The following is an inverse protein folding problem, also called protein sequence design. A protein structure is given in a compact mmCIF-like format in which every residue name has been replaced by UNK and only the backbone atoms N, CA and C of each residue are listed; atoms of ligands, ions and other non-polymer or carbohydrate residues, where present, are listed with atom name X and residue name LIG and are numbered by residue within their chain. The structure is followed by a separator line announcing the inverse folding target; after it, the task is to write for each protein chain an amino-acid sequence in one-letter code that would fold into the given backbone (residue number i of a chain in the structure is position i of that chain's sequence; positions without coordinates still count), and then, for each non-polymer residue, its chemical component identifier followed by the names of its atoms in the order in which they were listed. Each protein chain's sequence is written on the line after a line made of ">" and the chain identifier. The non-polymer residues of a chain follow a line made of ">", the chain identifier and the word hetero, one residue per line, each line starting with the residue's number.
data_IF_084514123555
#
_entry.id   IF_084514123555
#
_cell.length_a   1.000
_cell.length_b   1.000
_cell.length_c   1.000
_cell.angle_alpha   90.00
_cell.angle_beta   90.00
_cell.angle_gamma   90.00
#
_symmetry.space_group_name_H-M   'P 1'
#
loop_
_entity.id
_entity.type
_entity.pdbx_description
1 polymer ?
#
# COMPACT_ATOMS: atom_id res chain seq x y z
N UNK A 1 54.57 -16.26 1.73
CA UNK A 1 56.64 -15.92 1.77
C UNK A 1 56.73 -16.27 0.22
N UNK A 2 56.13 -17.29 0.03
CA UNK A 2 56.98 -18.51 -0.89
C UNK A 2 56.66 -17.69 -2.45
N UNK A 3 56.17 -16.47 -2.92
CA UNK A 3 55.63 -15.87 -3.99
C UNK A 3 56.71 -14.56 -4.21
N UNK A 4 57.84 -14.06 -3.03
CA UNK A 4 58.34 -13.23 -3.40
C UNK A 4 60.01 -13.17 -3.73
N UNK A 5 60.16 -14.67 -3.46
CA UNK A 5 62.03 -15.48 -3.46
C UNK A 5 62.35 -15.32 -5.15
N UNK A 6 60.28 -15.31 -6.25
CA UNK A 6 61.17 -15.83 -7.43
C UNK A 6 61.24 -14.75 -8.49
N UNK A 7 61.06 -13.07 -7.92
CA UNK A 7 61.25 -12.10 -8.36
C UNK A 7 62.80 -12.06 -7.88
N UNK A 8 63.01 -11.91 -7.35
CA UNK A 8 64.72 -12.02 -6.90
C UNK A 8 65.59 -12.72 -7.73
N UNK A 9 64.89 -13.92 -8.23
CA UNK A 9 66.01 -14.71 -8.85
C UNK A 9 66.22 -14.47 -10.37
N UNK A 10 64.96 -13.69 -10.84
CA UNK A 10 64.59 -13.63 -11.96
C UNK A 10 65.84 -12.47 -12.66
N UNK A 11 65.74 -11.42 -11.79
CA UNK A 11 66.27 -10.29 -12.01
C UNK A 11 68.00 -10.53 -11.79
N UNK A 12 68.36 -11.99 -11.16
CA UNK A 12 70.00 -12.58 -10.88
C UNK A 12 70.67 -12.95 -12.30
N UNK A 13 69.50 -13.80 -13.16
CA UNK A 13 69.88 -14.70 -14.21
C UNK A 13 70.20 -13.23 -15.08
N UNK A 14 69.37 -12.52 -15.38
CA UNK A 14 69.67 -11.10 -16.43
C UNK A 14 71.31 -10.67 -16.38
N UNK A 15 72.31 -10.87 -15.11
CA UNK A 15 73.12 -10.36 -15.13
C UNK A 15 74.39 -11.44 -14.70
N UNK A 16 74.11 -12.65 -15.34
CA UNK A 16 74.87 -13.86 -15.64
C UNK A 16 75.71 -14.42 -17.04
N UNK A 17 74.68 -13.12 -17.61
CA UNK A 17 75.34 -13.96 -19.76
C UNK A 17 75.73 -12.47 -20.19
N UNK A 18 77.06 -12.39 -20.32
CA UNK A 18 77.41 -10.53 -21.04
C UNK A 18 78.27 -11.16 -21.92
N UNK A 19 76.97 -11.57 -23.19
CA UNK A 19 77.35 -11.38 -24.68
C UNK A 19 76.12 -11.59 -25.28
N UNK A 20 75.93 -10.98 -26.60
CA UNK A 20 75.59 -11.07 -27.30
C UNK A 20 74.06 -9.90 -27.06
N UNK A 21 73.48 -8.88 -27.50
CA UNK A 21 73.02 -8.60 -28.31
C UNK A 21 72.68 -6.82 -28.36
N UNK A 22 73.14 -6.74 -29.94
CA UNK A 22 72.85 -5.32 -30.35
C UNK A 22 71.63 -4.11 -30.12
N UNK A 23 72.59 -2.95 -30.11
CA UNK A 23 71.87 -1.56 -29.81
C UNK A 23 70.12 -1.93 -30.40
N UNK A 24 69.29 -1.41 -30.05
CA UNK A 24 67.83 -0.50 -30.00
C UNK A 24 66.85 -0.75 -29.41
N UNK A 25 65.97 -0.26 -28.81
CA UNK A 25 64.51 0.54 -28.22
C UNK A 25 63.91 -0.67 -27.55
N UNK A 26 64.12 -1.21 -26.16
CA UNK A 26 62.85 -2.50 -25.82
C UNK A 26 63.42 -2.55 -23.99
N UNK A 27 64.18 -2.03 -23.55
CA UNK A 27 64.44 -2.16 -22.36
C UNK A 27 63.66 -0.94 -21.36
N UNK A 28 63.14 0.24 -21.82
CA UNK A 28 62.61 1.60 -21.39
C UNK A 28 61.24 1.11 -21.60
N UNK A 29 60.84 0.67 -22.81
CA UNK A 29 59.49 0.12 -22.94
C UNK A 29 58.70 -0.59 -22.54
N UNK A 30 59.08 -1.76 -21.73
CA UNK A 30 58.70 -2.37 -20.98
C UNK A 30 58.22 -2.02 -19.79
N UNK A 31 58.98 -1.38 -18.90
CA UNK A 31 58.94 -0.68 -17.61
C UNK A 31 58.14 0.59 -17.78
N UNK A 32 57.99 1.55 -18.86
CA UNK A 32 56.65 2.57 -18.95
C UNK A 32 55.71 1.71 -19.16
N UNK A 33 55.67 0.34 -19.85
CA UNK A 33 53.89 -0.76 -20.44
C UNK A 33 53.46 -0.96 -18.72
N UNK A 34 54.32 -1.40 -18.05
CA UNK A 34 53.85 -2.30 -16.96
C UNK A 34 53.38 -0.77 -15.80
N UNK A 35 54.24 0.47 -16.64
CA UNK A 35 53.54 1.44 -15.37
C UNK A 35 52.38 2.13 -15.92
N UNK A 36 52.27 2.20 -17.20
CA UNK A 36 51.22 2.83 -18.23
C UNK A 36 50.16 1.71 -17.33
N UNK A 37 50.00 0.24 -17.91
CA UNK A 37 49.02 -0.84 -17.66
C UNK A 37 48.92 -0.21 -16.00
N UNK A 38 49.33 0.57 -15.48
CA UNK A 38 49.28 0.54 -13.96
C UNK A 38 48.23 1.56 -13.48
N UNK A 39 48.47 2.37 -14.32
CA UNK A 39 48.05 4.02 -14.22
C UNK A 39 46.67 4.05 -15.31
N UNK A 40 46.18 3.10 -16.17
CA UNK A 40 45.14 2.49 -16.78
C UNK A 40 44.23 1.85 -16.48
N UNK A 41 44.20 0.77 -15.53
CA UNK A 41 43.89 0.27 -14.57
C UNK A 41 43.41 0.74 -13.44
N UNK A 42 44.27 1.92 -12.77
CA UNK A 42 43.41 2.96 -12.02
C UNK A 42 42.48 3.68 -12.37
N UNK A 43 42.44 4.52 -13.81
CA UNK A 43 41.73 4.99 -14.13
C UNK A 43 40.48 4.48 -14.73
N UNK A 44 40.80 2.73 -14.96
CA UNK A 44 39.38 2.30 -15.19
C UNK A 44 38.35 1.92 -14.12
N UNK A 45 39.10 1.60 -12.79
CA UNK A 45 38.87 1.51 -11.80
C UNK A 45 38.25 2.66 -10.99
N UNK A 46 38.48 4.11 -11.56
CA UNK A 46 37.92 5.42 -10.53
C UNK A 46 36.34 5.85 -11.08
N UNK A 47 36.52 5.21 -12.32
CA UNK A 47 35.42 5.69 -13.40
C UNK A 47 34.13 5.08 -13.38
N UNK A 48 34.11 3.98 -12.37
CA UNK A 48 32.22 3.22 -12.34
C UNK A 48 32.14 3.76 -10.89
N UNK A 49 32.48 4.86 -10.05
CA UNK A 49 31.53 5.05 -9.30
C UNK A 49 31.69 6.73 -9.18
N UNK A 50 30.74 6.94 -10.26
CA UNK A 50 29.85 8.17 -10.74
C UNK A 50 28.50 8.37 -11.11
N UNK A 51 27.43 7.57 -10.32
CA UNK A 51 26.30 7.93 -10.32
C UNK A 51 25.62 7.86 -9.40
N UNK A 52 24.49 8.73 -8.85
CA UNK A 52 23.92 8.89 -8.07
C UNK A 52 23.63 9.31 -6.87
N UNK A 53 22.96 10.74 -6.47
CA UNK A 53 22.43 11.44 -5.92
C UNK A 53 21.68 12.77 -5.98
N UNK A 54 20.47 13.11 -6.26
CA UNK A 54 19.52 14.50 -6.42
C UNK A 54 19.70 15.04 -7.15
N UNK A 55 19.05 15.89 -7.74
CA UNK A 55 16.95 15.84 -7.39
C UNK A 55 16.80 17.46 -7.63
N UNK A 56 15.97 17.42 -8.64
CA UNK A 56 15.05 18.56 -8.41
C UNK A 56 13.78 18.56 -10.07
N UNK A 57 12.55 18.28 -9.60
CA UNK A 57 11.58 19.41 -10.48
C UNK A 57 11.94 20.44 -11.80
N UNK A 58 10.62 19.83 -12.96
CA UNK A 58 9.96 20.92 -13.45
C UNK A 58 9.04 20.05 -14.53
N UNK A 59 7.36 20.43 -14.20
CA UNK A 59 6.74 20.24 -15.53
C UNK A 59 6.57 19.17 -16.76
N UNK A 60 5.23 18.57 -16.77
CA UNK A 60 4.49 19.42 -17.95
C UNK A 60 4.40 17.99 -19.36
N UNK A 61 3.23 17.37 -19.40
CA UNK A 61 2.67 17.02 -20.83
C UNK A 61 2.68 15.81 -21.11
N UNK A 62 1.26 15.26 -21.19
CA UNK A 62 1.12 14.34 -22.08
C UNK A 62 1.39 13.62 -22.84
N UNK A 63 1.20 12.32 -23.24
CA UNK A 63 0.76 11.51 -24.24
C UNK A 63 0.83 10.00 -24.46
N UNK A 64 0.18 9.54 -24.03
CA UNK A 64 -0.33 7.49 -24.86
C UNK A 64 0.44 6.60 -25.11
N UNK A 65 0.00 5.51 -25.31
CA UNK A 65 0.42 4.19 -25.86
C UNK A 65 1.88 3.13 -25.58
N UNK A 66 1.97 2.22 -25.38
CA UNK A 66 1.06 1.18 -26.31
C UNK A 66 1.26 -0.21 -24.94
N UNK A 67 0.94 -1.29 -24.45
CA UNK A 67 0.78 -2.63 -24.61
C UNK A 67 1.95 -3.62 -24.07
N UNK A 68 1.58 -4.22 -23.49
CA UNK A 68 1.92 -5.84 -23.59
C UNK A 68 1.40 -6.19 -22.08
N UNK A 69 0.39 -7.49 -22.58
CA UNK A 69 -0.16 -8.56 -22.09
C UNK A 69 0.88 -9.73 -21.48
N UNK A 70 0.42 -10.45 -20.48
CA UNK A 70 0.78 -11.57 -20.30
C UNK A 70 -0.36 -12.06 -19.92
N UNK A 71 -1.12 -12.95 -20.04
CA UNK A 71 -2.35 -13.84 -19.55
C UNK A 71 -1.99 -14.87 -19.15
N UNK A 72 -2.49 -15.39 -17.62
CA UNK A 72 -2.47 -16.92 -17.46
C UNK A 72 -3.96 -17.38 -16.90
N UNK A 73 -4.89 -17.79 -17.91
CA UNK A 73 -5.77 -18.71 -17.73
C UNK A 73 -5.56 -19.87 -17.25
N UNK A 74 -6.41 -20.27 -16.55
CA UNK A 74 -7.13 -22.01 -15.65
C UNK A 74 -8.30 -21.74 -14.68
N UNK A 75 -9.00 -21.96 -14.91
CA UNK A 75 -10.09 -23.51 -15.73
C UNK A 75 -9.54 -24.33 -14.21
N UNK A 76 -10.50 -25.28 -14.17
CA UNK A 76 -11.98 -25.59 -13.73
C UNK A 76 -12.75 -26.16 -13.18
N UNK A 77 -13.58 -27.05 -13.16
CA UNK A 77 -14.14 -28.00 -12.90
C UNK A 77 -14.14 -28.21 -10.79
N UNK A 78 -15.33 -27.82 -10.60
CA UNK A 78 -16.83 -28.74 -10.75
C UNK A 78 -16.54 -30.66 -10.04
N UNK A 79 -17.25 -30.39 -8.81
CA UNK A 79 -18.04 -32.02 -8.71
C UNK A 79 -18.68 -31.43 -7.46
N UNK A 80 -20.38 -31.21 -7.25
CA UNK A 80 -21.13 -32.81 -6.99
C UNK A 80 -21.89 -33.21 -5.05
N UNK A 81 -22.63 -33.41 -5.02
CA UNK A 81 -23.84 -33.69 -5.48
C UNK A 81 -24.62 -33.04 -4.29
N UNK A 82 -26.18 -32.38 -4.68
CA UNK A 82 -27.92 -33.10 -4.75
C UNK A 82 -28.45 -33.86 -3.92
N UNK A 83 -29.65 -32.72 -3.69
CA UNK A 83 -30.82 -33.64 -3.93
C UNK A 83 -31.73 -32.28 -3.29
N UNK A 84 -32.78 -32.46 -3.70
CA UNK A 84 -33.92 -32.98 -4.71
C UNK A 84 -35.39 -32.24 -5.00
N UNK A 85 -35.79 -31.51 -6.29
CA UNK A 85 -37.07 -31.25 -6.91
C UNK A 85 -37.84 -30.84 -6.21
N UNK A 86 -39.02 -29.95 -6.52
CA UNK A 86 -39.59 -30.17 -8.01
C UNK A 86 -40.74 -28.68 -8.04
N UNK A 87 -40.45 -28.40 -9.39
CA UNK A 87 -41.29 -27.80 -10.46
C UNK A 87 -41.99 -26.51 -10.19
N UNK A 88 -42.16 -25.01 -10.98
CA UNK A 88 -42.37 -25.26 -12.59
C UNK A 88 -42.72 -24.02 -12.65
N UNK A 89 -41.76 -23.54 -14.18
CA UNK A 89 -42.25 -22.89 -15.34
C UNK A 89 -42.61 -21.73 -15.81
N UNK A 90 -41.45 -21.48 -15.95
CA UNK A 90 -42.11 -20.37 -17.65
C UNK A 90 -42.38 -19.04 -17.22
N UNK A 91 -41.36 -17.55 -17.20
CA UNK A 91 -40.59 -17.24 -18.52
C UNK A 91 -41.42 -16.00 -19.25
N UNK A 92 -40.93 -14.88 -19.43
CA UNK A 92 -40.68 -13.87 -19.91
C UNK A 92 -41.86 -13.12 -20.61
N UNK A 93 -42.50 -11.84 -20.95
CA UNK A 93 -41.43 -10.88 -21.14
C UNK A 93 -42.12 -9.61 -21.62
N UNK A 94 -41.58 -8.27 -21.16
CA UNK A 94 -42.29 -7.12 -22.35
C UNK A 94 -43.14 -6.79 -22.31
N UNK A 95 -43.14 -5.10 -21.72
CA UNK A 95 -43.48 -4.01 -22.48
C UNK A 95 -45.00 -4.24 -22.41
N UNK A 96 -44.92 -2.77 -22.62
CA UNK A 96 -46.08 -1.90 -23.64
C UNK A 96 -47.38 -1.55 -22.57
N UNK A 97 -47.60 -0.23 -21.84
CA UNK A 97 -48.31 1.04 -22.42
C UNK A 97 -50.10 0.67 -22.81
N UNK A 98 -50.81 1.77 -22.32
CA UNK A 98 -52.17 2.21 -22.70
C UNK A 98 -53.18 1.39 -23.47
N UNK A 99 -54.71 1.76 -22.71
CA UNK A 99 -55.49 2.02 -23.23
C UNK A 99 -56.54 1.81 -22.74
N UNK A 100 -57.55 2.77 -21.73
CA UNK A 100 -59.15 3.13 -22.18
C UNK A 100 -60.15 2.44 -22.22
N UNK A 101 -61.00 3.15 -22.36
CA UNK A 101 -62.45 2.76 -22.64
C UNK A 101 -63.26 1.59 -21.86
N UNK A 102 -64.35 2.16 -20.96
CA UNK A 102 -65.57 2.72 -21.09
C UNK A 102 -66.70 1.59 -21.58
N UNK A 103 -67.52 1.69 -20.82
CA UNK A 103 -69.04 0.95 -21.69
C UNK A 103 -69.80 0.26 -20.62
N UNK A 104 -70.94 0.97 -19.41
CA UNK A 104 -71.70 0.13 -18.46
C UNK A 104 -72.57 -0.72 -19.08
N UNK A 105 -73.93 -1.35 -18.46
CA UNK A 105 -75.26 -1.37 -18.84
C UNK A 105 -75.74 -2.22 -17.94
N UNK A 106 -76.71 -2.50 -17.01
CA UNK A 106 -78.07 -2.58 -16.54
C UNK A 106 -78.61 -4.00 -16.66
N UNK A 107 -79.12 -4.42 -15.81
CA UNK A 107 -80.83 -5.37 -15.55
C UNK A 107 -80.62 -6.13 -15.09
N UNK A 108 -81.96 -6.95 -14.10
CA UNK A 108 -83.24 -6.78 -13.63
C UNK A 108 -83.43 -7.26 -12.51
N UNK A 109 -84.95 -6.61 -12.46
CA UNK A 109 -85.13 -7.19 -11.12
C UNK A 109 -85.78 -8.33 -10.21
N UNK A 110 -86.59 -8.35 -9.07
CA UNK A 110 -87.48 -9.46 -8.61
C UNK A 110 -88.18 -8.39 -7.22
N UNK A 111 -89.04 -7.81 -7.34
CA UNK A 111 -90.67 -8.45 -6.91
C UNK A 111 -91.26 -9.69 -6.08
N UNK A 112 -91.68 -8.87 -5.02
CA UNK A 112 -92.27 -9.75 -4.00
C UNK A 112 -93.16 -8.89 -3.63
N UNK A 113 -94.99 -9.74 -4.04
CA UNK A 113 -96.33 -9.19 -3.69
C UNK A 113 -96.27 -9.14 -2.13
N UNK A 114 -96.97 -8.32 -1.34
CA UNK A 114 -97.64 -8.48 0.00
C UNK A 114 -99.03 -6.96 -0.04
N UNK A 115 -100.19 -7.91 -0.29
CA UNK A 115 -101.42 -7.18 -0.22
C UNK A 115 -101.39 -6.30 1.47
N UNK A 116 -101.84 -5.43 1.84
CA UNK A 116 -102.32 -4.80 2.84
C UNK A 116 -103.38 -3.87 2.43
N UNK A 117 -104.79 -3.55 2.65
CA UNK A 117 -105.82 -2.59 2.37
C UNK A 117 -106.12 -2.11 3.52
N UNK A 118 -106.37 -0.76 3.15
CA UNK A 118 -107.32 0.36 4.20
C UNK A 118 -106.93 1.87 4.35
N UNK A 119 -107.63 2.82 3.96
CA UNK A 119 -107.48 3.86 4.46
C UNK A 119 -107.67 4.90 4.14
N UNK A 120 -108.87 5.85 3.28
CA UNK A 120 -109.11 7.14 2.88
C UNK A 120 -108.79 7.92 4.03
N UNK A 121 -108.49 9.23 3.40
CA UNK A 121 -109.01 10.47 4.52
C UNK A 121 -107.68 11.78 3.25
N UNK A 122 -108.46 12.37 2.35
CA UNK A 122 -108.41 13.87 2.36
C UNK A 122 -107.51 14.97 3.19
N UNK A 123 -106.54 15.57 2.59
CA UNK A 123 -106.23 16.62 3.04
C UNK A 123 -104.96 17.36 2.40
N UNK A 124 -105.56 18.76 1.78
CA UNK A 124 -105.13 20.29 1.66
C UNK A 124 -103.87 19.73 0.28
N UNK A 125 -103.67 20.80 0.13
CA UNK A 125 -102.96 21.34 -0.81
C UNK A 125 -101.96 21.80 -0.10
N UNK A 126 -100.58 21.90 -0.51
CA UNK A 126 -99.33 21.97 0.23
C UNK A 126 -98.25 22.35 -0.73
N UNK A 127 -98.18 23.54 -1.21
CA UNK A 127 -96.26 23.86 -1.91
C UNK A 127 -95.84 23.19 -2.22
N UNK A 128 -95.39 23.87 -3.63
CA UNK A 128 -94.25 23.38 -4.43
C UNK A 128 -93.08 24.36 -4.58
N UNK A 129 -92.94 24.04 -2.71
CA UNK A 129 -91.80 25.44 -2.45
C UNK A 129 -90.25 25.06 -1.86
N UNK A 130 -90.07 23.88 -1.58
CA UNK A 130 -89.02 23.22 -0.83
C UNK A 130 -87.85 22.16 -1.70
N UNK A 131 -88.58 21.36 -2.67
CA UNK A 131 -87.18 20.66 -3.42
C UNK A 131 -86.31 20.96 -3.60
N UNK A 132 -85.46 22.15 -4.15
CA UNK A 132 -84.57 22.44 -4.87
C UNK A 132 -83.43 22.63 -3.88
N UNK A 133 -84.21 23.21 -2.32
CA UNK A 133 -83.30 23.61 -1.49
C UNK A 133 -82.80 22.29 -0.54
N UNK A 134 -83.22 21.20 -0.47
CA UNK A 134 -83.25 20.40 0.40
C UNK A 134 -82.61 18.94 -0.70
N UNK A 135 -82.55 19.24 -2.10
CA UNK A 135 -81.83 18.50 -2.90
C UNK A 135 -80.14 19.04 -2.99
N UNK A 136 -79.76 20.54 -2.55
CA UNK A 136 -78.62 21.29 -2.38
C UNK A 136 -78.44 21.03 -1.13
N UNK A 137 -79.01 20.82 0.03
CA UNK A 137 -78.76 20.25 1.60
C UNK A 137 -77.23 18.93 1.31
N UNK A 138 -78.53 17.92 0.59
CA UNK A 138 -78.10 17.02 0.35
C UNK A 138 -76.86 16.28 -0.72
N UNK A 139 -76.42 17.35 -1.83
CA UNK A 139 -75.28 17.50 -2.71
C UNK A 139 -74.11 17.62 -1.50
N UNK A 140 -74.46 19.43 -0.88
CA UNK A 140 -73.07 19.77 0.11
C UNK A 140 -72.61 18.52 1.15
N UNK A 141 -73.76 17.91 1.21
CA UNK A 141 -73.42 16.52 2.44
C UNK A 141 -72.79 15.76 1.91
N UNK A 142 -72.67 15.32 0.81
CA UNK A 142 -72.51 13.98 -0.01
C UNK A 142 -70.80 15.23 -0.64
N UNK A 143 -70.89 16.15 -1.14
CA UNK A 143 -69.19 16.61 -1.31
C UNK A 143 -68.76 16.78 -0.03
N UNK A 144 -68.87 16.90 0.94
CA UNK A 144 -68.06 17.12 2.34
C UNK A 144 -67.62 15.87 2.49
N UNK A 145 -68.90 14.85 2.69
CA UNK A 145 -68.22 13.04 2.67
C UNK A 145 -66.81 12.61 1.80
N UNK A 146 -67.09 13.56 0.50
CA UNK A 146 -66.20 13.30 -0.48
C UNK A 146 -64.91 13.78 -0.34
N UNK A 147 -65.07 15.03 0.30
CA UNK A 147 -63.66 15.69 0.76
C UNK A 147 -62.63 15.15 1.77
N UNK A 148 -63.27 14.87 3.00
CA UNK A 148 -62.80 14.05 4.23
C UNK A 148 -62.33 12.93 3.42
N UNK A 149 -62.99 12.01 2.49
CA UNK A 149 -62.06 10.50 2.44
C UNK A 149 -61.26 10.99 1.42
N UNK A 150 -61.27 12.03 0.51
CA UNK A 150 -60.05 12.52 -0.58
C UNK A 150 -58.80 12.89 0.61
N UNK A 151 -59.34 13.67 1.84
CA UNK A 151 -58.44 14.00 2.75
C UNK A 151 -57.62 13.33 3.67
N UNK A 152 -58.32 11.96 4.16
CA UNK A 152 -57.81 11.07 4.61
C UNK A 152 -56.99 10.06 4.01
N UNK A 153 -57.28 9.40 2.35
CA UNK A 153 -56.46 9.22 1.81
C UNK A 153 -55.26 9.77 1.25
N UNK A 154 -55.25 10.65 0.88
CA UNK A 154 -54.10 11.66 0.42
C UNK A 154 -53.18 11.63 1.63
N UNK A 155 -53.82 12.15 2.70
CA UNK A 155 -52.56 12.16 3.55
C UNK A 155 -51.88 10.74 4.12
N UNK A 156 -53.01 9.67 4.06
CA UNK A 156 -52.29 8.32 4.35
C UNK A 156 -51.18 8.18 3.31
N UNK A 157 -51.89 7.98 1.95
CA UNK A 157 -51.02 7.50 0.65
C UNK A 157 -49.69 8.64 0.81
N UNK A 158 -49.61 9.96 0.91
CA UNK A 158 -48.72 10.98 0.93
C UNK A 158 -47.54 10.50 1.54
N UNK A 159 -48.10 10.16 2.98
CA UNK A 159 -46.69 10.05 4.30
C UNK A 159 -46.63 8.15 3.61
N UNK A 160 -47.03 7.27 3.24
CA UNK A 160 -46.60 6.16 2.70
C UNK A 160 -45.58 6.23 2.09
N UNK A 161 -45.73 6.89 0.91
CA UNK A 161 -45.10 7.17 -0.10
C UNK A 161 -43.80 7.87 -0.07
N UNK A 162 -43.75 8.97 0.97
CA UNK A 162 -42.41 9.56 1.06
C UNK A 162 -41.84 8.81 2.32
N UNK A 163 -42.25 8.16 2.71
CA UNK A 163 -41.64 7.12 3.76
C UNK A 163 -40.92 5.71 2.97
N UNK A 164 -41.55 5.05 1.94
CA UNK A 164 -40.85 4.84 1.08
C UNK A 164 -39.93 5.44 0.49
N UNK A 165 -39.75 6.44 0.49
CA UNK A 165 -38.76 7.46 -0.65
C UNK A 165 -39.10 7.41 -2.34
N UNK A 166 -40.37 7.13 -2.70
CA UNK A 166 -41.11 7.06 -3.91
C UNK A 166 -40.89 8.40 -4.13
N UNK A 167 -40.79 8.82 -5.77
CA UNK A 167 -40.75 10.29 -6.00
C UNK A 167 -42.40 10.34 -5.69
N UNK A 168 -42.75 12.20 -5.82
CA UNK A 168 -43.63 12.77 -5.79
C UNK A 168 -44.84 12.39 -7.06
N UNK A 169 -45.78 11.40 -6.92
CA UNK A 169 -46.76 11.22 -8.41
C UNK A 169 -48.02 11.36 -8.06
N UNK A 170 -48.87 12.25 -8.21
CA UNK A 170 -49.98 12.66 -8.29
C UNK A 170 -50.57 11.69 -9.02
N UNK A 171 -51.67 10.81 -8.43
CA UNK A 171 -51.86 10.08 -9.96
C UNK A 171 -53.66 10.82 -9.50
N UNK A 172 -54.06 10.91 -11.00
CA UNK A 172 -55.25 11.82 -11.16
C UNK A 172 -56.38 10.46 -11.81
N UNK A 173 -57.09 9.53 -10.83
CA UNK A 173 -58.12 8.65 -11.84
C UNK A 173 -58.91 9.35 -11.65
N UNK A 174 -59.88 9.38 -12.70
CA UNK A 174 -61.40 10.46 -12.70
C UNK A 174 -62.23 9.61 -11.59
N UNK A 175 -62.09 10.92 -10.68
CA UNK A 175 -62.75 10.89 -9.37
C UNK A 175 -63.25 12.34 -9.42
N UNK A 176 -64.31 12.61 -8.62
CA UNK A 176 -64.97 14.03 -8.25
C UNK A 176 -64.36 14.96 -7.73
N UNK A 177 -64.20 16.41 -8.10
CA UNK A 177 -63.33 17.27 -8.57
C UNK A 177 -63.18 17.63 -7.21
N UNK A 178 -64.44 17.49 -5.98
CA UNK A 178 -64.17 17.79 -4.38
C UNK A 178 -63.71 16.47 -3.68
N UNK A 179 -63.17 15.72 -4.16
CA UNK A 179 -62.42 14.30 -3.47
C UNK A 179 -61.06 14.74 -3.68
N UNK A 180 -60.41 15.42 -5.12
CA UNK A 180 -59.44 14.97 -5.58
C UNK A 180 -58.84 16.54 -5.17
N UNK A 181 -59.37 17.89 -5.25
CA UNK A 181 -59.37 18.92 -4.65
C UNK A 181 -58.01 19.08 -2.94
N UNK A 182 -58.87 18.07 -2.10
CA UNK A 182 -58.61 17.88 -0.65
C UNK A 182 -57.85 16.48 -0.85
N UNK A 183 -58.16 15.92 -1.63
CA UNK A 183 -56.52 14.31 -1.60
C UNK A 183 -54.96 15.18 -2.30
N UNK A 184 -54.99 16.23 -3.44
CA UNK A 184 -54.14 16.77 -3.63
C UNK A 184 -53.43 17.65 -2.76
N UNK A 185 -54.22 18.26 -1.80
CA UNK A 185 -53.67 19.35 -0.64
C UNK A 185 -53.07 18.18 0.19
N UNK A 186 -54.09 17.61 0.83
CA UNK A 186 -53.60 16.44 1.97
C UNK A 186 -52.02 16.00 1.41
N UNK A 187 -52.20 15.26 0.72
CA UNK A 187 -51.10 14.70 -0.01
C UNK A 187 -49.90 14.95 -0.21
N UNK A 188 -49.76 16.26 -0.70
CA UNK A 188 -48.64 17.21 -1.03
C UNK A 188 -48.26 17.60 0.74
N UNK A 189 -48.95 17.79 1.44
CA UNK A 189 -48.65 18.12 3.10
C UNK A 189 -48.05 17.01 4.02
N UNK A 190 -48.52 15.91 3.74
CA UNK A 190 -48.13 14.43 4.32
C UNK A 190 -47.15 14.04 3.84
N UNK A 191 -46.96 14.14 2.26
CA UNK A 191 -45.54 13.74 1.56
C UNK A 191 -44.85 14.23 2.09
N UNK A 192 -44.66 15.78 2.09
CA UNK A 192 -43.67 16.53 2.94
C UNK A 192 -42.93 16.44 4.36
N UNK A 193 -44.05 16.20 4.98
CA UNK A 193 -43.77 15.58 6.41
C UNK A 193 -43.26 13.68 6.63
N UNK A 194 -43.82 13.19 5.52
CA UNK A 194 -43.07 12.15 5.50
C UNK A 194 -41.67 11.60 4.95
N UNK A 195 -41.67 13.06 4.05
CA UNK A 195 -40.31 13.09 3.75
C UNK A 195 -39.24 13.31 5.12
N UNK A 196 -39.62 14.53 5.61
CA UNK A 196 -38.61 14.81 6.70
C UNK A 196 -38.34 13.98 8.05
N UNK A 197 -39.37 13.38 8.00
CA UNK A 197 -39.35 11.85 9.38
C UNK A 197 -38.60 10.70 8.51
N UNK A 198 -38.57 10.45 7.11
CA UNK A 198 -37.61 9.62 6.73
C UNK A 198 -35.97 10.18 6.65
N UNK A 199 -36.00 11.66 6.75
CA UNK A 199 -34.51 12.04 6.91
C UNK A 199 -34.18 11.82 7.95
N UNK A 200 -34.76 12.38 8.96
CA UNK A 200 -34.26 12.22 10.94
C UNK A 200 -34.01 10.84 10.94
N UNK A 201 -35.31 9.35 10.71
CA UNK A 201 -35.03 8.01 10.91
C UNK A 201 -33.79 7.49 9.80
N UNK A 202 -33.17 8.05 8.88
CA UNK A 202 -32.12 8.03 8.36
C UNK A 202 -30.92 8.37 9.37
N UNK A 203 -30.75 9.69 9.51
CA UNK A 203 -30.24 10.04 10.60
C UNK A 203 -29.85 9.24 11.70
N UNK A 204 -31.20 9.28 12.76
CA UNK A 204 -30.94 8.57 13.62
C UNK A 204 -30.18 6.81 13.32
N UNK A 205 -30.65 5.92 12.42
CA UNK A 205 -29.99 5.09 11.80
C UNK A 205 -28.65 4.99 11.58
N UNK A 206 -28.42 6.19 11.15
CA UNK A 206 -26.97 6.18 10.33
C UNK A 206 -26.11 6.29 12.22
N UNK A 207 -26.45 7.03 12.38
CA UNK A 207 -25.81 7.08 14.10
C UNK A 207 -25.75 6.36 15.40
N UNK A 208 -27.27 5.92 15.46
CA UNK A 208 -27.33 3.88 16.22
C UNK A 208 -26.30 3.00 15.71
N UNK A 209 -26.76 3.14 13.82
CA UNK A 209 -25.77 1.98 13.54
C UNK A 209 -24.46 1.96 14.21
N UNK A 210 -23.77 2.92 13.61
CA UNK A 210 -22.61 3.45 13.69
C UNK A 210 -22.05 3.36 15.34
N UNK A 211 -22.86 3.37 16.60
CA UNK A 211 -22.43 3.20 17.87
C UNK A 211 -22.81 1.63 18.03
N UNK A 212 -23.48 1.07 17.71
CA UNK A 212 -23.98 -0.56 17.64
C UNK A 212 -22.49 -0.90 17.18
N UNK A 213 -22.09 -1.02 15.89
CA UNK A 213 -20.77 -1.51 15.00
C UNK A 213 -19.40 -1.20 16.31
N UNK A 214 -19.44 0.40 16.69
CA UNK A 214 -18.40 0.06 17.74
C UNK A 214 -18.29 -0.86 18.86
N UNK A 215 -19.24 -1.13 19.34
CA UNK A 215 -19.32 -1.86 20.28
C UNK A 215 -19.52 -4.06 20.08
N UNK A 216 -20.05 -3.83 19.02
CA UNK A 216 -20.16 -5.81 18.82
C UNK A 216 -19.90 -5.62 17.52
N UNK A 217 -19.76 -6.81 16.90
CA UNK A 217 -19.76 -7.64 16.13
C UNK A 217 -21.48 -8.51 15.20
N UNK A 218 -22.23 -8.14 15.83
CA UNK A 218 -23.46 -8.51 15.64
C UNK A 218 -24.40 -7.60 15.25
N UNK A 219 -25.08 -7.69 14.36
CA UNK A 219 -26.11 -6.69 13.62
C UNK A 219 -26.88 -6.88 13.94
N UNK A 220 -27.79 -6.24 14.84
CA UNK A 220 -29.54 -5.82 15.03
C UNK A 220 -29.93 -4.84 14.90
N UNK A 221 -31.02 -5.36 13.59
CA UNK A 221 -31.69 -4.07 13.59
C UNK A 221 -32.66 -3.91 14.30
N UNK A 222 -33.22 -2.63 14.64
CA UNK A 222 -34.22 -2.16 15.22
C UNK A 222 -35.13 -2.66 14.40
N UNK A 223 -36.64 -2.95 14.90
CA UNK A 223 -37.68 -3.41 13.97
C UNK A 223 -38.49 -2.00 13.72
N UNK A 224 -38.26 -1.06 14.64
CA UNK A 224 -38.86 -0.02 13.80
C UNK A 224 -37.77 0.83 12.74
N UNK A 225 -36.89 0.12 12.20
CA UNK A 225 -36.37 0.67 10.87
C UNK A 225 -36.81 -0.21 9.72
N UNK A 226 -36.52 -1.75 9.86
CA UNK A 226 -37.23 -2.57 9.02
C UNK A 226 -38.56 -2.36 8.82
N UNK A 227 -39.14 -1.15 8.79
CA UNK A 227 -40.68 -0.39 7.64
C UNK A 227 -40.37 0.22 6.54
N UNK A 228 -39.00 0.57 6.62
CA UNK A 228 -38.21 1.14 5.48
C UNK A 228 -36.91 0.75 5.19
N UNK A 229 -36.77 0.42 3.72
CA UNK A 229 -35.65 -0.57 3.03
C UNK A 229 -34.66 0.54 3.46
N UNK A 230 -34.76 2.26 3.15
CA UNK A 230 -33.75 3.04 3.29
C UNK A 230 -32.99 3.18 4.19
N UNK A 231 -33.70 3.49 5.59
CA UNK A 231 -33.91 3.39 7.08
C UNK A 231 -32.94 2.26 7.54
N UNK A 232 -33.14 0.91 7.08
CA UNK A 232 -32.55 -0.31 7.52
C UNK A 232 -30.85 -0.56 6.99
N UNK A 233 -30.96 -0.12 5.29
CA UNK A 233 -29.57 -0.04 4.59
C UNK A 233 -28.94 0.89 5.84
N UNK A 234 -29.31 1.60 5.51
CA UNK A 234 -28.32 3.06 6.08
C UNK A 234 -28.08 2.57 7.77
N UNK A 235 -28.98 1.71 8.61
CA UNK A 235 -28.36 1.36 10.07
C UNK A 235 -27.14 0.39 9.54
N UNK A 236 -27.58 -0.97 8.64
CA UNK A 236 -26.64 -1.03 7.76
C UNK A 236 -25.47 -1.19 7.83
N UNK A 237 -25.26 0.15 6.92
CA UNK A 237 -23.98 0.67 6.17
C UNK A 237 -22.96 1.03 7.00
N UNK A 238 -23.88 1.67 8.00
CA UNK A 238 -22.92 2.79 8.94
C UNK A 238 -22.43 1.59 10.20
N UNK A 239 -23.25 0.43 10.51
CA UNK A 239 -22.87 -0.41 11.12
C UNK A 239 -21.69 -1.10 11.04
N UNK A 240 -21.64 -1.23 9.62
CA UNK A 240 -20.66 -1.83 8.88
C UNK A 240 -19.25 -1.09 8.91
N UNK A 241 -19.65 0.22 8.74
CA UNK A 241 -18.34 1.34 8.73
C UNK A 241 -17.71 1.25 10.06
N UNK A 242 -18.09 1.49 10.84
CA UNK A 242 -18.09 1.69 12.40
C UNK A 242 -16.99 0.43 12.63
N UNK A 243 -17.61 -1.13 12.28
CA UNK A 243 -16.82 -2.36 12.46
C UNK A 243 -15.59 -2.25 11.93
N UNK A 244 -15.84 -1.78 10.72
CA UNK A 244 -14.67 -1.51 9.67
C UNK A 244 -12.94 -0.68 10.76
N UNK A 245 -13.64 0.34 10.54
CA UNK A 245 -12.80 1.24 11.64
C UNK A 245 -12.35 0.70 12.91
N UNK A 246 -13.08 0.08 13.76
CA UNK A 246 -12.63 -0.33 14.44
C UNK A 246 -11.66 -1.45 14.63
N UNK A 247 -12.15 -2.49 13.48
CA UNK A 247 -10.83 -3.86 13.66
C UNK A 247 -9.21 -2.83 12.99
N UNK A 248 -9.95 -1.95 11.55
CA UNK A 248 -8.58 -1.08 11.25
C UNK A 248 -7.62 -0.69 12.28
N UNK A 249 -8.19 -0.07 13.47
CA UNK A 249 -7.55 0.90 14.85
C UNK A 249 -6.75 -0.60 15.56
N UNK A 250 -7.83 -1.55 15.56
CA UNK A 250 -7.40 -2.54 16.37
C UNK A 250 -5.74 -3.41 16.01
N UNK A 251 -6.11 -3.38 14.28
CA UNK A 251 -5.04 -4.20 13.70
C UNK A 251 -3.75 -3.45 13.87
N UNK A 252 -3.95 -1.88 13.17
CA UNK A 252 -2.64 -1.28 13.75
C UNK A 252 -1.90 -1.41 15.14
N UNK A 253 -3.09 -1.11 15.84
CA UNK A 253 -2.29 -1.66 17.36
C UNK A 253 -1.53 -3.30 17.22
N UNK A 254 -2.01 -3.86 16.94
CA UNK A 254 -1.43 -4.92 16.96
C UNK A 254 0.01 -5.18 16.30
N UNK A 255 0.15 -4.68 14.86
CA UNK A 255 1.10 -4.20 14.38
C UNK A 255 2.33 -3.59 14.90
N UNK A 256 1.25 -2.75 15.79
CA UNK A 256 2.65 -1.87 16.20
C UNK A 256 3.51 -2.37 17.69
N UNK A 257 2.59 -3.01 18.25
CA UNK A 257 2.77 -4.00 19.20
C UNK A 257 4.25 -5.50 18.88
N UNK A 258 3.68 -5.96 17.44
CA UNK A 258 4.18 -6.63 17.04
C UNK A 258 5.94 -5.80 16.24
N UNK A 259 5.98 -4.73 15.59
CA UNK A 259 7.28 -4.04 15.40
C UNK A 259 7.71 -3.68 17.02
N UNK A 260 7.03 -3.47 18.07
CA UNK A 260 8.15 -3.51 19.11
C UNK A 260 8.70 -4.64 19.70
N UNK A 261 7.94 -5.20 19.54
CA UNK A 261 8.36 -6.97 19.64
C UNK A 261 9.86 -7.63 18.74
N UNK A 262 9.43 -7.20 17.97
CA UNK A 262 10.46 -7.65 16.20
C UNK A 262 11.60 -6.74 16.44
N UNK A 263 11.51 -5.33 16.85
CA UNK A 263 12.82 -4.95 17.87
C UNK A 263 13.52 -5.25 18.79
N UNK A 264 13.00 -6.09 19.94
CA UNK A 264 13.30 -6.74 21.04
C UNK A 264 14.06 -7.73 21.12
N UNK A 265 13.55 -8.72 19.26
CA UNK A 265 13.70 -9.99 19.26
C UNK A 265 12.61 -11.03 20.00
N UNK A 266 11.43 -10.29 20.56
CA UNK A 266 10.69 -11.60 21.52
C UNK A 266 9.71 -11.41 20.61
N UNK A 267 9.14 -13.00 20.47
CA UNK A 267 7.58 -12.99 19.55
C UNK A 267 7.03 -13.75 20.38
N UNK A 268 5.75 -12.73 20.93
CA UNK A 268 4.65 -12.87 21.21
C UNK A 268 3.24 -12.52 20.89
N UNK A 269 3.44 -13.49 19.91
CA UNK A 269 1.74 -13.60 18.81
C UNK A 269 0.73 -13.31 19.84
N UNK A 270 -0.84 -13.12 19.52
CA UNK A 270 -1.99 -13.15 20.41
C UNK A 270 -2.48 -14.45 19.82
N UNK A 271 -2.42 -15.30 21.43
CA UNK A 271 -3.70 -16.31 20.96
C UNK A 271 -4.62 -16.64 20.73
N UNK A 272 -5.64 -15.52 21.26
CA UNK A 272 -6.71 -16.01 21.05
C UNK A 272 -7.44 -15.04 20.54
N UNK A 273 -6.64 -13.89 19.76
CA UNK A 273 -6.90 -12.79 18.69
C UNK A 273 -8.14 -13.48 17.58
N UNK A 274 -8.31 -12.43 16.17
CA UNK A 274 -8.68 -12.84 15.47
C UNK A 274 -7.76 -12.86 14.11
N UNK A 275 -7.88 -13.75 13.59
CA UNK A 275 -6.43 -14.01 12.08
C UNK A 275 -6.12 -12.53 11.74
N UNK A 276 -7.15 -12.10 11.52
CA UNK A 276 -6.71 -9.72 11.27
C UNK A 276 -5.97 -9.83 11.55
N UNK A 277 -5.78 -9.93 13.19
CA UNK A 277 -5.09 -9.12 14.41
C UNK A 277 -3.85 -9.82 14.32
N UNK A 278 -4.00 -11.43 14.31
CA UNK A 278 -2.73 -12.20 14.41
C UNK A 278 -1.68 -11.81 13.41
N UNK A 279 -2.10 -12.01 12.19
CA UNK A 279 -1.69 -11.27 10.71
C UNK A 279 -0.89 -9.72 10.53
N UNK A 280 -1.77 -9.00 11.13
CA UNK A 280 -1.22 -7.65 11.62
C UNK A 280 -0.07 -7.51 12.37
N UNK A 281 -0.18 -8.49 13.60
CA UNK A 281 1.28 -8.48 14.48
C UNK A 281 2.46 -9.39 13.74
N UNK A 282 1.97 -10.45 13.19
CA UNK A 282 3.17 -11.06 12.65
C UNK A 282 3.89 -10.40 11.36
N UNK A 283 3.21 -9.10 10.67
CA UNK A 283 3.84 -8.43 9.45
C UNK A 283 4.98 -7.29 10.37
N UNK A 284 3.69 -6.89 11.72
CA UNK A 284 4.86 -5.63 12.48
C UNK A 284 6.01 -6.35 12.97
N UNK A 285 6.11 -7.74 13.34
CA UNK A 285 7.17 -8.60 13.96
C UNK A 285 8.52 -8.90 13.22
N UNK A 286 7.81 -8.97 11.55
CA UNK A 286 8.81 -9.46 10.52
C UNK A 286 9.51 -8.06 10.04
N UNK A 287 8.79 -7.07 10.10
CA UNK A 287 9.22 -5.71 9.69
C UNK A 287 10.18 -4.89 10.97
N UNK A 288 9.64 -5.30 12.23
CA UNK A 288 10.64 -4.95 13.62
C UNK A 288 12.34 -6.05 13.63
N UNK A 289 11.79 -7.11 13.23
CA UNK A 289 13.07 -7.98 12.96
C UNK A 289 14.03 -7.91 11.93
N UNK A 290 13.34 -6.86 10.61
CA UNK A 290 13.84 -6.60 9.00
C UNK A 290 14.78 -5.08 9.76
N UNK A 291 14.18 -4.01 10.38
CA UNK A 291 15.12 -3.09 11.14
C UNK A 291 15.91 -3.55 12.06
N UNK A 292 15.79 -4.29 13.22
CA UNK A 292 16.90 -4.86 13.92
C UNK A 292 17.90 -5.38 13.03
N UNK A 293 18.03 -6.08 12.19
CA UNK A 293 18.64 -6.76 11.50
C UNK A 293 19.54 -6.00 10.66
N UNK A 294 19.28 -4.49 9.72
CA UNK A 294 19.49 -4.01 9.50
C UNK A 294 20.52 -2.80 10.75
N UNK A 295 19.77 -2.57 11.82
CA UNK A 295 20.56 -2.39 12.74
C UNK A 295 22.25 -2.37 13.14
N UNK A 296 21.76 -4.03 13.37
CA UNK A 296 22.92 -4.41 13.85
C UNK A 296 24.23 -4.59 12.32
N UNK A 297 23.61 -4.92 11.80
CA UNK A 297 24.61 -4.58 10.24
C UNK A 297 25.53 -3.36 10.14
N UNK A 298 24.72 -2.34 10.06
CA UNK A 298 25.26 -0.47 10.38
C UNK A 298 26.15 -0.66 11.27
N UNK A 299 26.13 -1.73 12.55
CA UNK A 299 26.92 -1.12 13.65
C UNK A 299 28.39 -2.38 13.20
N UNK A 300 28.07 -3.53 12.47
CA UNK A 300 29.11 -4.24 12.11
C UNK A 300 29.87 -3.41 11.09
N UNK A 301 29.67 -3.51 10.00
CA UNK A 301 29.99 -2.25 9.30
C UNK A 301 30.93 -1.02 9.58
N UNK A 302 30.45 -0.21 10.68
CA UNK A 302 30.57 0.58 11.01
C UNK A 302 32.38 0.58 12.15
N UNK A 303 31.71 -0.72 12.89
CA UNK A 303 33.19 -1.27 13.36
C UNK A 303 33.92 -1.88 12.12
N UNK A 304 34.43 -1.97 11.43
CA UNK A 304 35.25 -2.58 10.33
C UNK A 304 36.09 -1.49 9.94
N UNK A 305 34.97 -0.17 10.02
CA UNK A 305 35.76 0.83 9.13
C UNK A 305 36.80 1.55 10.92
N UNK A 306 36.28 1.34 12.02
CA UNK A 306 36.94 1.87 13.19
C UNK A 306 38.11 0.71 13.73
N UNK A 307 38.04 -0.60 14.03
CA UNK A 307 38.59 -1.60 14.59
C UNK A 307 39.64 -2.13 13.45
N UNK A 308 40.54 -2.62 13.95
CA UNK A 308 41.64 -3.03 13.36
C UNK A 308 41.41 -4.82 13.00
N UNK A 309 40.46 -5.24 14.15
CA UNK A 309 40.45 -6.59 14.21
C UNK A 309 38.91 -6.73 14.11
N UNK A 310 38.32 -7.92 13.77
CA UNK A 310 37.15 -7.86 14.23
C UNK A 310 36.55 -8.25 16.16
N UNK A 311 36.10 -7.55 16.44
CA UNK A 311 35.37 -7.77 17.84
C UNK A 311 34.00 -8.36 17.85
N UNK A 312 33.81 -9.01 19.08
CA UNK A 312 31.99 -9.50 18.75
C UNK A 312 31.41 -9.00 19.55
N UNK A 313 30.08 -8.76 19.19
CA UNK A 313 29.72 -7.66 19.91
C UNK A 313 29.02 -8.19 21.17
N UNK A 314 28.89 -7.24 22.28
CA UNK A 314 28.58 -7.68 23.34
C UNK A 314 27.07 -7.85 24.02
N UNK A 315 26.55 -9.31 23.24
CA UNK A 315 25.24 -9.44 22.86
C UNK A 315 25.37 -10.86 23.09
N UNK A 316 24.38 -11.22 24.20
CA UNK A 316 24.28 -12.75 24.74
C UNK A 316 23.48 -13.38 23.37
N UNK A 317 23.07 -12.84 22.42
CA UNK A 317 21.85 -13.17 21.05
C UNK A 317 22.62 -13.68 19.96
N UNK A 318 23.23 -14.90 19.43
CA UNK A 318 23.62 -15.53 18.32
C UNK A 318 23.47 -14.98 17.57
N UNK A 319 22.13 -14.86 17.08
CA UNK A 319 21.46 -14.06 15.59
C UNK A 319 21.78 -12.67 15.74
N UNK A 320 22.00 -12.00 16.57
CA UNK A 320 22.60 -10.60 16.43
C UNK A 320 23.80 -10.27 16.20
N UNK A 321 24.89 -11.23 16.82
CA UNK A 321 25.84 -11.19 16.34
C UNK A 321 26.42 -11.59 15.02
N UNK A 322 25.42 -12.55 14.73
CA UNK A 322 25.52 -13.10 13.29
C UNK A 322 25.04 -11.52 12.55
N UNK A 323 24.40 -11.06 12.53
CA UNK A 323 23.71 -9.81 11.67
C UNK A 323 25.21 -8.88 11.48
N UNK A 324 25.73 -8.75 13.17
CA UNK A 324 27.15 -7.78 13.29
C UNK A 324 27.81 -8.09 12.46
N UNK A 325 28.60 -9.63 12.35
CA UNK A 325 29.37 -10.21 11.84
C UNK A 325 29.02 -9.89 10.47
N UNK A 326 27.66 -10.04 9.73
CA UNK A 326 27.65 -10.33 8.12
C UNK A 326 28.12 -8.52 8.01
N UNK A 327 27.41 -7.50 8.44
CA UNK A 327 27.65 -6.19 8.28
C UNK A 327 29.27 -6.27 8.07
N UNK A 328 30.32 -6.46 8.86
CA UNK A 328 31.28 -6.04 9.03
C UNK A 328 32.23 -6.83 8.40
N UNK A 329 31.78 -8.23 7.71
CA UNK A 329 32.55 -9.05 6.71
C UNK A 329 32.26 -8.08 4.93
N UNK A 330 30.56 -7.62 5.34
CA UNK A 330 30.52 -6.95 3.96
C UNK A 330 31.35 -6.05 3.82
N UNK A 331 32.07 -5.09 4.98
CA UNK A 331 32.75 -3.69 4.78
C UNK A 331 33.78 -3.74 4.52
N UNK A 332 34.54 -5.24 4.55
CA UNK A 332 35.99 -5.78 4.23
C UNK A 332 36.62 -5.37 3.20
N UNK A 333 35.71 -4.80 2.34
CA UNK A 333 36.52 -5.00 0.91
C UNK A 333 36.54 -3.42 0.49
N UNK A 334 35.78 -2.37 1.02
CA UNK A 334 35.78 -1.00 1.30
C UNK A 334 36.63 -0.75 2.33
N UNK A 335 36.94 -1.26 3.26
CA UNK A 335 38.20 -1.07 4.93
C UNK A 335 39.55 -1.24 3.47
N UNK A 336 39.37 -2.52 2.67
CA UNK A 336 40.67 -2.87 2.48
C UNK A 336 41.29 -2.14 1.52
N UNK A 337 39.97 -1.59 0.62
CA UNK A 337 40.81 -0.19 -0.49
C UNK A 337 41.21 1.15 -0.06
N UNK A 338 40.57 1.43 0.99
CA UNK A 338 40.78 2.77 2.01
C UNK A 338 42.30 2.81 2.73
N UNK A 339 42.40 1.32 3.51
CA UNK A 339 43.64 0.87 3.51
C UNK A 339 45.01 1.11 3.03
N UNK A 340 44.67 0.23 1.70
CA UNK A 340 45.56 0.46 0.28
C UNK A 340 45.95 1.28 -0.03
N UNK A 341 44.87 3.11 -0.01
CA UNK A 341 45.42 3.73 -0.41
C UNK A 341 46.14 4.68 0.57
N UNK A 342 45.71 4.34 2.05
CA UNK A 342 46.53 5.41 3.04
C UNK A 342 47.92 4.74 2.94
N UNK A 343 48.20 3.37 2.59
CA UNK A 343 49.63 2.92 2.50
C UNK A 343 50.36 3.30 1.10
N UNK A 344 49.14 3.61 0.27
CA UNK A 344 50.06 4.12 -1.10
C UNK A 344 50.60 5.16 -1.07
N UNK A 345 49.95 6.19 -0.35
CA UNK A 345 50.43 7.64 0.42
C UNK A 345 51.54 7.42 1.54
N UNK A 346 51.77 6.79 2.29
CA UNK A 346 52.38 6.50 2.76
C UNK A 346 53.93 5.86 2.18
N UNK A 347 53.93 5.09 1.37
CA UNK A 347 54.79 4.46 0.52
C UNK A 347 55.46 5.31 -0.80
N UNK A 348 55.00 6.66 -1.38
CA UNK A 348 55.19 7.63 -1.71
C UNK A 348 56.21 8.73 -1.22
N UNK A 349 56.05 8.74 -0.27
CA UNK A 349 56.51 9.39 0.83
C UNK A 349 55.52 10.67 1.25
N UNK A 350 54.42 11.05 0.71
CA UNK A 350 53.65 11.84 1.43
C UNK A 350 53.85 12.59 2.92
N UNK A 351 53.60 13.53 3.20
CA UNK A 351 53.38 13.89 4.37
C UNK A 351 51.89 13.28 5.39
N UNK A 352 51.87 12.19 6.50
CA UNK A 352 50.90 12.33 7.30
C UNK A 352 49.58 13.36 7.25
N UNK A 353 48.66 13.33 6.72
CA UNK A 353 47.80 14.30 6.89
C UNK A 353 46.10 13.26 6.80
N UNK A 354 45.58 13.59 8.23
CA UNK A 354 44.33 12.29 8.24
C UNK A 354 43.14 13.13 7.13
N UNK A 355 42.59 12.23 6.52
CA UNK A 355 41.77 12.83 5.29
C UNK A 355 40.41 13.72 6.67
N UNK A 356 39.94 14.78 6.11
CA UNK A 356 38.10 14.90 7.03
C UNK A 356 37.50 14.19 6.02
N UNK A 357 37.20 13.56 5.02
CA UNK A 357 36.30 12.76 4.48
C UNK A 357 36.64 11.15 4.81
N UNK A 358 37.64 10.82 5.58
CA UNK A 358 38.18 9.24 5.99
C UNK A 358 37.21 8.55 6.34
N UNK A 359 36.46 7.49 5.64
CA UNK A 359 35.63 6.59 6.07
C UNK A 359 36.43 5.91 7.67
N UNK A 360 37.46 5.40 7.53
CA UNK A 360 38.34 4.87 8.40
C UNK A 360 39.08 5.70 9.21
N UNK A 361 38.96 4.98 10.73
CA UNK A 361 39.31 5.69 11.92
C UNK A 361 40.80 6.10 11.48
N UNK A 362 41.08 7.56 12.50
CA UNK A 362 42.82 7.56 12.17
C UNK A 362 43.35 6.24 12.44
N UNK A 363 43.26 5.99 13.51
CA UNK A 363 44.12 4.27 14.02
C UNK A 363 44.25 3.37 12.72
N UNK A 364 43.46 3.38 12.03
CA UNK A 364 43.51 2.40 11.22
C UNK A 364 44.10 2.71 9.88
N UNK A 365 43.73 3.96 9.30
CA UNK A 365 44.47 4.85 8.65
C UNK A 365 46.07 4.97 8.60
N UNK A 366 46.46 5.92 9.94
CA UNK A 366 47.66 5.89 10.73
C UNK A 366 48.53 4.42 10.02
N UNK A 367 48.46 3.44 10.72
CA UNK A 367 48.74 2.30 11.00
C UNK A 367 48.80 1.99 9.08
N UNK A 368 47.80 1.81 8.64
CA UNK A 368 48.39 1.29 6.81
C UNK A 368 49.56 2.21 6.11
N UNK A 369 48.95 4.03 6.64
CA UNK A 369 49.92 4.76 6.03
C UNK A 369 51.66 4.64 6.25
N UNK A 370 51.55 4.34 8.04
CA UNK A 370 53.06 3.90 8.46
C UNK A 370 53.67 2.73 7.86
N UNK A 371 52.73 1.92 7.41
CA UNK A 371 53.08 0.35 6.82
C UNK A 371 54.00 0.85 5.54
N UNK A 372 53.16 1.73 4.58
CA UNK A 372 53.74 2.40 3.60
C UNK A 372 54.77 3.02 3.47
N UNK A 373 55.09 4.00 4.45
CA UNK A 373 56.55 4.52 5.01
C UNK A 373 57.33 3.06 5.07
N UNK A 374 57.68 2.38 5.92
CA UNK A 374 58.20 1.09 6.46
C UNK A 374 58.22 0.28 5.34
N UNK A 375 57.61 0.45 4.22
CA UNK A 375 57.60 -0.30 3.10
C UNK A 375 58.54 -0.12 2.34
N UNK A 376 58.52 1.75 2.03
CA UNK A 376 59.23 2.34 1.18
C UNK A 376 60.97 2.41 1.60
N UNK A 377 60.97 2.37 3.08
CA UNK A 377 62.07 2.47 3.46
C UNK A 377 62.77 0.78 3.54
N UNK A 378 62.08 0.17 3.81
CA UNK A 378 62.97 -1.61 3.08
C UNK A 378 63.01 -1.43 1.96
N UNK A 379 62.27 -0.77 0.72
CA UNK A 379 62.37 -1.11 -0.93
C UNK A 379 64.09 0.12 -1.18
N UNK A 380 64.13 0.94 -0.17
CA UNK A 380 65.23 2.03 -0.38
C UNK A 380 66.28 1.23 0.34
N UNK A 381 66.29 0.83 1.25
CA UNK A 381 67.32 0.16 1.87
C UNK A 381 68.11 -1.09 1.19
N UNK A 382 67.16 -1.74 0.54
CA UNK A 382 67.36 -3.05 -0.43
C UNK A 382 67.74 -1.94 -1.96
N UNK A 383 67.33 -1.61 -2.24
CA UNK A 383 67.56 -0.93 -3.46
C UNK A 383 69.76 -0.41 -3.56
N UNK A 384 69.34 0.36 -2.23
CA UNK A 384 71.11 0.79 -1.53
C UNK A 384 72.00 -0.62 -1.56
N UNK A 385 71.73 -1.55 -1.11
CA UNK A 385 71.75 -2.41 -0.73
C UNK A 385 72.87 -3.00 -2.40
N UNK A 386 71.53 -3.77 -3.56
CA UNK A 386 71.89 -3.87 -4.65
C UNK A 386 72.90 -3.16 -5.58
N UNK A 387 73.03 -1.38 -5.20
CA UNK A 387 74.00 -0.67 -5.83
C UNK A 387 74.91 -1.00 -5.54
N UNK A 388 74.89 -0.87 -4.24
CA UNK A 388 76.28 -1.18 -3.81
C UNK A 388 77.19 -2.58 -3.96
N UNK A 389 76.30 -3.73 -3.90
CA UNK A 389 76.59 -4.96 -4.61
C UNK A 389 76.67 -4.77 -6.21
N UNK A 390 76.47 -4.23 -6.77
CA UNK A 390 76.88 -3.99 -8.29
C UNK A 390 77.73 -2.71 -8.21
N UNK A 391 78.63 -2.03 -7.47
CA UNK A 391 79.59 -0.97 -7.60
C UNK A 391 80.64 -1.59 -6.87
N UNK A 392 80.38 -2.84 -6.02
CA UNK A 392 81.96 -3.88 -5.60
C UNK A 392 82.13 -4.81 -6.53
N UNK A 393 80.93 -5.40 -7.17
CA UNK A 393 81.41 -6.26 -8.37
C UNK A 393 81.82 -5.56 -9.25
N UNK A 394 81.65 -4.06 -9.70
CA UNK A 394 82.26 -3.78 -10.67
C UNK A 394 84.20 -3.36 -10.43
N UNK A 395 84.06 -3.21 -9.59
CA UNK A 395 85.27 -2.40 -8.78
C UNK A 395 86.60 -2.99 -8.69
N UNK A 396 85.72 -4.49 -8.35
CA UNK A 396 86.82 -6.16 -8.38
C UNK A 396 87.24 -6.94 -9.78
N UNK A 397 86.05 -6.53 -10.84
CA UNK A 397 86.07 -6.92 -11.95
C UNK A 397 87.46 -5.05 -12.71
N UNK A 398 87.79 -4.04 -11.98
CA UNK A 398 88.49 -3.41 -12.42
C UNK A 398 89.76 -3.54 -11.92
N UNK A 399 89.94 -4.23 -10.62
CA UNK A 399 90.81 -4.63 -9.80
C UNK A 399 91.83 -5.91 -10.30
N UNK A 400 90.99 -6.54 -10.96
CA UNK A 400 91.17 -8.36 -11.56
C UNK A 400 92.09 -7.41 -12.82
N UNK A 401 91.91 -6.68 -13.78
CA UNK A 401 91.95 -6.48 -15.13
C UNK A 401 93.21 -5.88 -14.79
N UNK A 402 93.36 -4.65 -13.81
CA UNK A 402 95.05 -4.12 -13.50
C UNK A 402 95.89 -4.48 -12.98
N UNK A 403 95.55 -5.72 -12.22
CA UNK A 403 96.26 -6.51 -11.24
C UNK A 403 97.21 -7.55 -12.70
N UNK A 404 95.89 -7.81 -13.64
CA UNK A 404 96.72 -8.94 -15.23
C UNK A 404 97.63 -7.91 -15.64
N UNK A 405 97.54 -6.42 -15.75
CA UNK A 405 98.54 -5.95 -16.98
C UNK A 405 99.44 -5.13 -15.78
N UNK A 406 99.76 -5.63 -14.84
CA UNK A 406 100.69 -5.36 -13.39
C UNK A 406 102.17 -6.62 -13.68
N UNK A 407 101.95 -7.41 -14.24
CA UNK A 407 102.26 -9.00 -14.15
C UNK A 407 102.73 -9.00 -15.28
#
# INVERSE_FOLDING_TARGET
>A
MKRWAGLGIAALILLAYPGAIDAESTCIGNCVQVLSHLDQNMKANIVLVKGGGGGGSSSGGRSSSASSSSGKSYGGSSSGSSSSTKSSVRSSSGSSSSTKSSGGKISGGKSTNGKGSGGSKSGAAGQSGNTEQSISNRLTAAEKKLQKIGKADGAKNGYADAYAGSTLIIYYQYQDEAYMEEYDESYRAAYAAGQKKLQQDIAKAANEGYALGKKTNQLKIPETYQKSDKVADTFRSYFYKAVSERDQAISKKYYQDGLKHGLKDVHLPPQKARKVFADAYENGYAKGQSDLKTYYMKQGRNAAFQSLKYEEPATANPKLAGWYREGFDEAQGDVQGSKNNAFLLGAIGRTYKYPDDAELSEAVYKRAFLGGQVAARNFMAFLRFVLFVTAACWLVRRFIIAWNYSR
#
